data_IF_306951504904
#
_entry.id   IF_306951504904
#
_cell.length_a   1.000
_cell.length_b   1.000
_cell.length_c   1.000
_cell.angle_alpha   90.00
_cell.angle_beta   90.00
_cell.angle_gamma   90.00
#
_symmetry.space_group_name_H-M   'P 1'
#
loop_
_entity.id
_entity.type
_entity.pdbx_description
1 polymer ?
#
# COMPACT_ATOMS: atom_id res chain seq x y z
N UNK A 1 -0.17 -7.16 28.88
CA UNK A 1 0.21 -8.78 28.92
C UNK A 1 0.59 -9.17 27.24
N UNK A 2 0.07 -8.84 26.09
CA UNK A 2 0.86 -9.10 25.01
C UNK A 2 1.90 -8.46 24.69
N UNK A 3 2.55 -7.45 24.94
CA UNK A 3 3.85 -7.08 25.06
C UNK A 3 5.06 -7.53 26.26
N UNK A 4 4.41 -8.08 27.17
CA UNK A 4 5.42 -8.87 27.92
C UNK A 4 5.56 -10.45 27.46
N UNK A 5 4.58 -11.38 26.62
CA UNK A 5 4.68 -12.24 25.91
C UNK A 5 5.40 -11.83 24.93
N UNK A 6 5.30 -11.14 23.89
CA UNK A 6 6.10 -10.50 23.46
C UNK A 6 7.75 -10.82 23.51
N UNK A 7 8.03 -9.78 24.83
CA UNK A 7 9.29 -9.71 25.08
C UNK A 7 9.98 -11.22 25.49
N UNK A 8 9.07 -11.84 26.31
CA UNK A 8 9.70 -13.01 26.52
C UNK A 8 9.96 -14.02 25.70
N UNK A 9 8.93 -14.18 24.58
CA UNK A 9 9.21 -15.16 23.23
C UNK A 9 9.93 -14.70 22.54
N UNK A 10 11.03 -13.63 22.57
CA UNK A 10 12.14 -12.98 21.60
C UNK A 10 11.07 -12.37 20.48
N UNK A 11 10.09 -12.22 20.03
CA UNK A 11 9.63 -11.91 19.74
C UNK A 11 9.34 -10.15 19.47
N UNK A 12 10.09 -9.71 18.68
CA UNK A 12 11.00 -8.12 18.52
C UNK A 12 9.39 -7.53 18.33
N UNK A 13 8.47 -7.06 19.56
CA UNK A 13 7.52 -6.02 19.29
C UNK A 13 7.60 -5.21 18.46
N UNK A 14 6.42 -5.18 17.43
CA UNK A 14 6.42 -4.53 15.96
C UNK A 14 6.86 -3.24 16.43
N UNK A 15 7.97 -2.63 16.36
CA UNK A 15 8.37 -1.22 16.37
C UNK A 15 6.56 -0.22 15.78
N UNK A 16 6.00 0.54 16.68
CA UNK A 16 5.49 1.22 16.33
C UNK A 16 5.24 2.11 15.09
N UNK A 17 6.40 1.84 13.92
CA UNK A 17 6.16 2.65 12.93
C UNK A 17 5.01 2.71 11.98
N UNK A 18 4.20 3.66 11.50
CA UNK A 18 3.34 3.42 10.54
C UNK A 18 3.55 2.32 9.37
N UNK A 19 2.81 1.75 8.87
CA UNK A 19 3.66 0.54 7.51
C UNK A 19 3.39 1.80 5.98
N UNK A 20 4.14 2.23 5.74
CA UNK A 20 4.22 2.73 4.77
C UNK A 20 3.36 2.27 3.12
N UNK A 21 2.54 2.91 2.88
CA UNK A 21 1.71 2.36 1.21
C UNK A 21 1.82 3.12 0.75
N UNK A 22 2.91 3.17 -0.53
CA UNK A 22 2.55 3.81 -1.58
C UNK A 22 1.67 3.98 -2.53
N UNK A 23 0.67 4.88 -2.74
CA UNK A 23 -0.85 5.29 -4.23
C UNK A 23 -0.23 6.14 -5.13
N UNK A 24 -0.55 6.11 -5.83
CA UNK A 24 -0.01 6.65 -7.53
C UNK A 24 -1.48 7.77 -7.54
N UNK A 25 -2.73 7.20 -7.28
CA UNK A 25 -4.02 8.06 -7.38
C UNK A 25 -4.52 9.17 -6.44
N UNK A 26 -3.77 10.34 -7.02
CA UNK A 26 -3.80 11.32 -6.14
C UNK A 26 -5.34 11.65 -4.98
N UNK A 27 -6.43 11.66 -5.97
CA UNK A 27 -7.91 11.27 -5.07
C UNK A 27 -7.82 10.44 -4.36
N UNK A 28 -7.80 9.11 -4.28
CA UNK A 28 -7.28 8.13 -2.92
C UNK A 28 -6.37 8.41 -1.70
N UNK A 29 -5.66 9.17 -2.26
CA UNK A 29 -4.98 9.77 -1.14
C UNK A 29 -5.20 11.07 -0.32
N UNK A 30 -5.81 11.60 -0.96
CA UNK A 30 -6.60 13.14 -0.89
C UNK A 30 -7.94 12.71 0.34
N UNK A 31 -8.47 11.71 -0.39
CA UNK A 31 -9.51 10.36 0.33
C UNK A 31 -9.17 10.19 1.50
N UNK A 32 -8.01 9.30 1.87
CA UNK A 32 -7.28 8.49 2.83
C UNK A 32 -7.09 9.72 4.43
N UNK A 33 -6.41 11.02 3.34
CA UNK A 33 -5.93 12.02 4.38
C UNK A 33 -7.34 13.10 4.91
N UNK A 34 -8.16 13.49 4.22
CA UNK A 34 -9.20 14.14 4.25
C UNK A 34 -10.96 13.22 4.91
N UNK A 35 -10.72 12.55 4.77
CA UNK A 35 -11.80 11.20 5.52
C UNK A 35 -12.79 11.41 4.37
N UNK A 36 -14.01 10.96 5.31
CA UNK A 36 -15.21 10.65 4.43
C UNK A 36 -16.41 12.10 4.51
N UNK A 37 -15.68 12.74 3.54
CA UNK A 37 -16.58 13.78 3.29
C UNK A 37 -17.06 13.32 2.04
N UNK A 38 -18.80 13.24 2.51
CA UNK A 38 -20.56 12.62 1.65
C UNK A 38 -20.75 14.65 0.97
N UNK A 39 -19.95 13.90 -0.12
CA UNK A 39 -20.38 14.98 -1.56
C UNK A 39 -20.95 14.19 -2.69
N UNK A 40 -21.17 14.93 -3.70
CA UNK A 40 -21.63 14.28 -4.98
C UNK A 40 -20.81 13.28 -5.86
N UNK A 41 -19.72 13.97 -5.66
CA UNK A 41 -18.52 13.01 -5.76
C UNK A 41 -17.85 12.22 -5.45
N UNK A 42 -18.30 11.77 -4.55
CA UNK A 42 -17.69 10.43 -3.41
C UNK A 42 -19.20 9.60 -3.09
N UNK A 43 -20.35 9.66 -3.19
CA UNK A 43 -21.29 9.30 -2.84
C UNK A 43 -21.76 7.67 -3.81
N UNK A 44 -20.91 7.75 -4.35
CA UNK A 44 -20.83 5.90 -5.06
C UNK A 44 -19.52 4.94 -4.37
N UNK A 45 -18.32 5.53 -3.22
CA UNK A 45 -17.98 4.52 -2.74
C UNK A 45 -18.12 4.38 -1.07
N UNK A 46 -18.84 3.34 -0.97
CA UNK A 46 -19.20 2.44 0.20
C UNK A 46 -18.60 3.11 1.46
N UNK A 47 -19.05 3.31 2.21
CA UNK A 47 -18.52 3.77 3.87
C UNK A 47 -17.62 2.59 4.49
N UNK A 48 -17.81 1.52 4.20
CA UNK A 48 -16.76 0.03 4.57
C UNK A 48 -15.56 1.00 3.83
N UNK A 49 -15.46 1.39 2.85
CA UNK A 49 -14.01 2.02 2.40
C UNK A 49 -13.22 3.47 2.79
N UNK A 50 -13.45 3.48 4.22
CA UNK A 50 -13.02 4.76 4.52
C UNK A 50 -11.95 4.05 6.19
N UNK A 51 -12.10 3.20 6.37
CA UNK A 51 -11.02 2.74 7.33
C UNK A 51 -10.08 2.87 7.07
N UNK A 52 -9.91 2.99 5.70
CA UNK A 52 -8.19 3.58 5.46
C UNK A 52 -7.96 4.99 6.33
N UNK A 53 -8.89 5.69 6.31
CA UNK A 53 -8.62 7.04 6.59
C UNK A 53 -8.78 6.54 8.39
N UNK A 54 -9.35 5.89 8.99
CA UNK A 54 -8.66 5.58 10.23
C UNK A 54 -7.61 5.43 10.70
N UNK A 55 -7.19 4.27 9.81
CA UNK A 55 -5.84 3.39 10.18
C UNK A 55 -4.96 4.60 9.93
N UNK A 56 -4.67 5.51 9.03
CA UNK A 56 -3.90 6.90 8.13
C UNK A 56 -3.77 7.46 10.08
N UNK A 57 -5.39 7.93 10.91
CA UNK A 57 -5.22 9.03 11.29
C UNK A 57 -4.71 8.18 13.02
N UNK A 58 -4.69 6.80 13.43
CA UNK A 58 -4.21 6.46 14.15
C UNK A 58 -2.85 5.63 14.06
N UNK A 59 -1.80 6.12 13.06
CA UNK A 59 -0.72 6.04 12.87
C UNK A 59 -0.39 4.52 12.48
N UNK A 60 -1.49 3.54 12.13
CA UNK A 60 -1.21 2.01 12.10
C UNK A 60 -0.32 2.03 10.41
N UNK A 61 -0.94 3.27 9.35
CA UNK A 61 -0.71 3.27 7.94
C UNK A 61 0.04 4.56 7.90
N UNK A 62 1.04 5.33 6.65
CA UNK A 62 1.52 6.24 6.06
C UNK A 62 1.44 6.11 4.69
N UNK A 63 0.60 6.71 4.27
CA UNK A 63 0.09 6.61 2.65
C UNK A 63 0.87 8.11 1.83
N UNK A 64 1.76 7.33 1.32
CA UNK A 64 2.60 8.31 0.38
C UNK A 64 2.45 8.28 -1.26
N UNK A 65 2.88 9.39 -1.67
CA UNK A 65 2.61 9.15 -3.27
C UNK A 65 4.00 9.09 -3.86
N UNK A 66 3.51 7.89 -5.06
CA UNK A 66 4.14 7.36 -5.82
C UNK A 66 3.87 8.18 -7.37
N UNK A 67 4.66 8.08 -8.59
CA UNK A 67 4.67 8.09 -9.77
C UNK A 67 3.99 7.02 -10.22
N UNK A 68 3.09 7.13 -11.17
CA UNK A 68 2.46 5.74 -11.87
C UNK A 68 3.11 4.61 -12.40
N UNK A 69 4.22 5.52 -13.03
CA UNK A 69 5.48 4.57 -14.10
C UNK A 69 6.20 4.00 -12.82
N UNK A 70 6.63 4.20 -11.71
CA UNK A 70 7.18 3.73 -10.31
C UNK A 70 6.35 2.74 -10.16
N UNK A 71 5.13 2.83 -10.02
CA UNK A 71 4.37 1.92 -8.84
C UNK A 71 4.85 0.86 -9.41
N UNK A 72 5.32 -0.46 -8.72
CA UNK A 72 5.12 -2.27 -8.95
C UNK A 72 4.04 -2.81 -8.68
N UNK A 73 3.16 -2.23 -8.20
CA UNK A 73 1.82 -3.03 -7.94
C UNK A 73 1.09 -3.03 -9.20
N UNK A 74 1.58 -1.97 -10.02
CA UNK A 74 0.65 -1.74 -11.36
C UNK A 74 0.69 -3.51 -12.64
N UNK A 75 2.20 -4.68 -12.14
CA UNK A 75 2.20 -5.33 -12.54
C UNK A 75 1.08 -6.39 -12.07
N UNK A 76 0.21 -6.00 -10.95
CA UNK A 76 -0.94 -7.18 -10.71
C UNK A 76 -2.02 -6.50 -10.91
N UNK A 77 -2.30 -5.27 -11.08
CA UNK A 77 -3.12 -4.79 -11.78
C UNK A 77 -3.66 -3.99 -13.01
N UNK A 78 -2.50 -4.20 -14.22
CA UNK A 78 -2.72 -3.87 -15.09
C UNK A 78 -2.50 -4.58 -16.25
N UNK A 79 -2.77 -4.77 -17.64
CA UNK A 79 -2.56 -5.54 -18.86
C UNK A 79 -0.86 -4.90 -19.64
N UNK A 80 -0.28 -4.56 -18.96
CA UNK A 80 0.84 -4.08 -19.36
C UNK A 80 1.64 -4.62 -20.62
N UNK A 81 2.49 -3.88 -21.33
CA UNK A 81 2.99 -4.11 -22.62
C UNK A 81 4.68 -4.91 -22.16
N UNK A 82 4.57 -5.86 -22.90
CA UNK A 82 5.86 -7.28 -22.22
C UNK A 82 7.02 -6.17 -21.72
N UNK A 83 7.45 -5.38 -22.14
CA UNK A 83 8.82 -4.40 -22.06
C UNK A 83 8.53 -4.16 -20.42
N UNK A 84 7.63 -3.30 -20.18
CA UNK A 84 7.22 -2.79 -19.08
C UNK A 84 6.59 -3.84 -17.83
N UNK A 85 6.04 -4.95 -18.42
CA UNK A 85 5.72 -5.88 -17.28
C UNK A 85 7.15 -6.71 -17.22
N UNK A 86 8.09 -6.84 -18.34
CA UNK A 86 9.58 -7.65 -17.27
C UNK A 86 10.30 -6.57 -16.40
N UNK A 87 9.97 -4.84 -17.23
CA UNK A 87 10.78 -4.30 -15.59
C UNK A 87 10.36 -4.22 -14.43
N UNK A 88 8.89 -4.49 -14.15
CA UNK A 88 8.30 -4.23 -13.24
C UNK A 88 8.73 -6.03 -12.76
N UNK A 89 8.63 -6.88 -13.07
CA UNK A 89 9.03 -8.33 -12.56
C UNK A 89 10.42 -7.95 -11.88
N UNK A 90 11.29 -7.45 -13.00
CA UNK A 90 12.52 -7.71 -12.21
C UNK A 90 12.51 -6.29 -11.08
N UNK A 91 12.25 -5.33 -10.84
CA UNK A 91 11.89 -4.27 -9.94
C UNK A 91 11.29 -5.15 -8.56
N UNK A 92 10.30 -6.17 -8.28
CA UNK A 92 9.97 -6.53 -7.23
C UNK A 92 10.70 -7.81 -6.71
N UNK A 93 12.61 -7.98 -7.43
CA UNK A 93 12.94 -8.68 -7.45
C UNK A 93 12.78 -10.48 -7.80
N UNK A 94 11.63 -10.54 -8.97
CA UNK A 94 11.52 -12.17 -9.47
C UNK A 94 12.21 -11.85 -11.15
N UNK A 95 12.80 -12.99 -10.81
CA UNK A 95 13.54 -13.97 -12.46
C UNK A 95 12.06 -14.74 -12.69
N UNK A 96 12.84 -15.42 -14.44
CA UNK A 96 12.55 -16.66 -15.21
C UNK A 96 13.73 -17.36 -14.38
N UNK A 97 13.09 -18.57 -13.92
CA UNK A 97 14.30 -19.99 -13.61
C UNK A 97 15.43 -19.82 -14.54
N UNK A 98 15.28 -20.06 -15.79
CA UNK A 98 15.75 -20.02 -16.92
C UNK A 98 17.45 -19.12 -17.34
N UNK A 99 17.33 -17.76 -16.70
CA UNK A 99 17.46 -16.61 -16.74
C UNK A 99 18.59 -16.98 -15.17
N UNK A 100 18.71 -17.33 -14.73
CA UNK A 100 19.76 -17.81 -13.32
C UNK A 100 20.45 -19.05 -13.38
N UNK A 101 20.29 -19.85 -14.36
CA UNK A 101 20.95 -21.11 -15.10
C UNK A 101 21.58 -21.25 -15.81
#
# INVERSE_FOLDING_TARGET
>A
MIQHIQNECGIKSFTSNPTVIYEDNTACIAQIKGGYIKGDRTKHIAPKLFSTHDLENDGTVDVKQIKSCDNPADLFTKSLAPKKFEELVHKIGMYRLRDIC
#
